data_IF_680998715778
#
_entry.id   IF_680998715778
#
_cell.length_a   1.000
_cell.length_b   1.000
_cell.length_c   1.000
_cell.angle_alpha   90.00
_cell.angle_beta   90.00
_cell.angle_gamma   90.00
#
_symmetry.space_group_name_H-M   'P 1'
#
loop_
_entity.id
_entity.type
_entity.pdbx_description
1 polymer ?
#
# COMPACT_ATOMS: atom_id res chain seq x y z
N UNK A 1 15.84 -3.82 -8.63
CA UNK A 1 14.91 -3.26 -9.19
C UNK A 1 14.33 -3.98 -10.18
N UNK A 2 14.83 -3.43 -11.74
CA UNK A 2 13.84 -3.62 -12.74
C UNK A 2 13.24 -5.17 -13.02
N UNK A 3 14.11 -6.14 -12.16
CA UNK A 3 13.34 -7.30 -11.94
C UNK A 3 11.84 -7.91 -11.36
N UNK A 4 12.24 -7.40 -10.19
CA UNK A 4 11.18 -6.93 -9.06
C UNK A 4 10.01 -6.25 -9.70
N UNK A 5 9.64 -5.43 -10.60
CA UNK A 5 8.57 -4.76 -11.32
C UNK A 5 8.44 -5.51 -12.63
N UNK A 6 9.12 -6.07 -13.26
CA UNK A 6 8.76 -7.67 -14.19
C UNK A 6 7.79 -8.54 -13.87
N UNK A 7 8.33 -9.03 -12.24
CA UNK A 7 8.07 -9.99 -11.59
C UNK A 7 6.72 -9.72 -11.11
N UNK A 8 6.17 -8.38 -10.64
CA UNK A 8 4.90 -7.95 -10.39
C UNK A 8 3.85 -7.65 -11.17
N UNK A 9 4.64 -7.19 -12.50
CA UNK A 9 3.60 -6.61 -13.70
C UNK A 9 3.17 -8.34 -14.31
N UNK A 10 4.05 -9.65 -14.11
CA UNK A 10 3.81 -10.92 -14.57
C UNK A 10 2.85 -11.43 -13.96
N UNK A 11 2.69 -11.24 -12.39
CA UNK A 11 1.60 -11.40 -11.60
C UNK A 11 0.23 -11.28 -11.97
N UNK A 12 0.42 -9.35 -12.11
CA UNK A 12 -0.95 -9.04 -12.38
C UNK A 12 -1.87 -9.41 -13.57
N UNK A 13 -0.85 -9.62 -14.87
CA UNK A 13 -1.26 -10.03 -16.10
C UNK A 13 -1.76 -11.58 -15.99
N UNK A 14 -1.46 -12.50 -15.13
CA UNK A 14 -1.91 -13.57 -15.24
C UNK A 14 -2.99 -13.62 -14.58
N UNK A 15 -3.35 -12.85 -13.99
CA UNK A 15 -4.81 -12.82 -13.00
C UNK A 15 -5.93 -12.60 -13.49
N UNK A 16 -6.86 -13.27 -13.45
CA UNK A 16 -8.26 -13.18 -13.61
C UNK A 16 -8.74 -12.39 -12.77
N UNK A 17 -9.59 -10.74 -12.85
CA UNK A 17 -9.66 -9.93 -11.97
C UNK A 17 -10.86 -10.54 -11.70
N UNK A 18 -12.21 -11.08 -11.66
CA UNK A 18 -13.28 -11.50 -11.41
C UNK A 18 -13.05 -12.46 -10.07
N UNK A 19 -11.99 -13.29 -10.35
CA UNK A 19 -11.49 -14.47 -9.08
C UNK A 19 -10.60 -13.90 -7.85
N UNK A 20 -10.09 -12.73 -8.67
CA UNK A 20 -8.84 -11.99 -7.55
C UNK A 20 -9.56 -10.88 -6.45
N UNK A 21 -9.90 -11.31 -5.04
CA UNK A 21 -9.70 -10.67 -3.55
C UNK A 21 -8.90 -9.28 -3.75
N UNK A 22 -8.86 -8.76 -2.86
CA UNK A 22 -7.75 -7.52 -2.39
C UNK A 22 -6.59 -8.06 -1.25
N UNK A 23 -7.00 -9.79 -1.21
CA UNK A 23 -5.81 -10.25 -0.83
C UNK A 23 -4.91 -11.05 -1.38
N UNK A 24 -5.64 -11.13 -2.76
CA UNK A 24 -4.75 -12.65 -3.39
C UNK A 24 -3.59 -11.68 -4.29
N UNK A 25 -3.21 -10.47 -4.76
CA UNK A 25 -2.33 -10.03 -5.19
C UNK A 25 -1.20 -9.47 -3.63
N UNK A 26 -1.59 -9.68 -2.52
CA UNK A 26 -0.31 -9.04 -1.49
C UNK A 26 0.83 -9.63 -1.63
N UNK A 27 1.17 -10.66 -2.40
CA UNK A 27 2.58 -11.39 -2.22
C UNK A 27 3.24 -10.82 -2.78
N UNK A 28 2.71 -10.50 -4.18
CA UNK A 28 3.08 -9.85 -5.18
C UNK A 28 3.64 -8.26 -4.86
N UNK A 29 2.47 -7.85 -4.16
CA UNK A 29 3.10 -6.17 -3.56
C UNK A 29 4.26 -6.42 -2.55
N UNK A 30 3.95 -7.59 -1.46
CA UNK A 30 5.21 -6.90 -0.88
C UNK A 30 6.47 -7.44 -1.01
N UNK A 31 6.82 -8.53 -2.02
CA UNK A 31 8.18 -8.66 -2.80
C UNK A 31 8.50 -7.27 -3.28
N UNK A 32 7.40 -6.63 -4.32
CA UNK A 32 7.79 -5.61 -5.05
C UNK A 32 8.23 -4.55 -3.74
N UNK A 33 7.91 -3.99 -3.05
CA UNK A 33 7.58 -3.17 -1.59
C UNK A 33 9.05 -3.09 -0.71
N UNK A 34 9.40 -4.76 -0.73
CA UNK A 34 11.08 -5.09 -0.19
C UNK A 34 11.86 -5.02 -0.96
N UNK A 35 11.50 -5.07 -2.56
CA UNK A 35 12.81 -4.62 -3.16
C UNK A 35 12.77 -3.32 -3.86
N UNK A 36 12.29 -2.35 -3.53
CA UNK A 36 12.31 -0.94 -3.76
C UNK A 36 12.64 -0.22 -2.07
N UNK A 37 12.39 -0.73 -1.23
CA UNK A 37 12.59 -0.42 0.10
C UNK A 37 14.33 -0.15 -0.11
N UNK A 38 14.59 0.81 1.01
CA UNK A 38 16.18 0.83 0.88
C UNK A 38 16.81 -0.44 2.38
N UNK A 39 17.94 -0.39 2.07
CA UNK A 39 18.59 -1.58 3.00
C UNK A 39 18.09 -1.49 5.05
N UNK A 40 17.75 -0.19 5.20
CA UNK A 40 17.67 0.44 6.34
C UNK A 40 15.67 0.39 6.99
N UNK A 41 15.08 0.46 5.85
CA UNK A 41 13.70 0.12 5.89
C UNK A 41 13.41 -1.68 5.72
N UNK A 42 12.41 -1.51 6.96
CA UNK A 42 11.45 -2.72 7.33
C UNK A 42 10.21 -2.39 6.84
N UNK A 43 9.63 -3.56 5.53
CA UNK A 43 8.53 -3.40 5.44
C UNK A 43 7.71 -4.88 6.37
N UNK A 44 6.54 -3.86 6.83
CA UNK A 44 5.65 -5.04 7.52
C UNK A 44 4.55 -5.23 6.91
N UNK A 45 3.83 -6.79 6.53
CA UNK A 45 3.05 -6.80 5.79
C UNK A 45 2.04 -7.44 6.80
N UNK A 46 0.95 -7.29 7.22
CA UNK A 46 -0.22 -7.55 8.32
C UNK A 46 0.35 -7.27 9.58
N UNK A 47 0.93 -6.01 10.16
CA UNK A 47 0.81 -5.40 11.47
C UNK A 47 -0.15 -5.94 12.53
N UNK A 48 0.00 -6.12 13.75
CA UNK A 48 -0.34 -6.37 15.04
C UNK A 48 -1.34 -4.80 14.78
N UNK A 49 -2.96 -4.84 15.00
CA UNK A 49 -3.65 -3.65 15.23
C UNK A 49 -3.19 -3.46 16.64
N UNK A 50 -2.85 -1.99 16.25
CA UNK A 50 -2.54 -1.25 17.68
C UNK A 50 -3.69 -1.02 18.84
N UNK A 51 -3.49 -1.14 19.55
CA UNK A 51 -4.20 -1.35 21.00
C UNK A 51 -5.09 -0.09 21.22
N UNK A 52 -5.05 1.09 20.11
CA UNK A 52 -5.31 2.70 20.42
C UNK A 52 -7.03 1.90 19.57
N UNK A 53 -6.85 0.72 18.81
CA UNK A 53 -8.50 0.77 18.02
C UNK A 53 -8.25 1.18 16.84
N UNK A 54 -7.35 1.59 16.56
CA UNK A 54 -7.62 2.76 14.80
C UNK A 54 -7.20 2.09 13.20
N UNK A 55 -6.95 0.63 13.39
CA UNK A 55 -6.85 -0.36 12.40
C UNK A 55 -5.64 -0.88 12.47
N UNK A 56 -5.55 -2.24 11.43
CA UNK A 56 -4.44 -2.53 11.28
C UNK A 56 -4.20 -2.40 9.52
N UNK A 57 -3.12 -1.22 9.28
CA UNK A 57 -2.90 -1.27 7.90
C UNK A 57 -2.43 -2.23 6.91
N UNK A 58 -2.43 -2.89 5.65
CA UNK A 58 -2.09 -3.93 4.86
C UNK A 58 -0.32 -3.84 5.01
N UNK A 59 -0.07 -2.91 5.11
CA UNK A 59 1.69 -2.72 4.93
C UNK A 59 2.20 -1.37 6.39
N UNK A 60 3.19 -1.90 6.73
CA UNK A 60 3.94 -0.77 7.71
C UNK A 60 5.06 -0.36 7.46
N UNK A 61 5.91 0.46 7.60
CA UNK A 61 7.17 0.95 6.78
C UNK A 61 7.63 1.43 8.17
N UNK A 62 9.03 1.14 8.23
CA UNK A 62 9.84 1.59 9.42
C UNK A 62 11.32 1.78 9.37
N UNK A 63 11.78 2.66 9.91
CA UNK A 63 13.36 2.47 9.88
C UNK A 63 13.54 2.22 11.46
N UNK A 64 14.56 1.11 12.12
CA UNK A 64 14.32 1.43 13.28
C UNK A 64 12.85 0.99 14.13
N UNK A 65 13.03 1.68 15.36
CA UNK A 65 11.49 1.63 15.40
C UNK A 65 10.54 3.10 15.20
N UNK A 66 11.51 3.53 14.77
CA UNK A 66 10.23 5.20 14.07
C UNK A 66 9.30 4.61 12.62
N UNK A 67 8.51 4.53 12.82
CA UNK A 67 7.69 4.35 11.75
C UNK A 67 6.85 5.79 10.55
N UNK A 68 7.77 5.37 9.31
CA UNK A 68 7.74 6.20 8.51
C UNK A 68 6.29 6.33 7.91
N UNK A 69 5.53 5.23 7.51
CA UNK A 69 4.21 5.62 6.93
C UNK A 69 3.46 3.94 6.91
N UNK A 70 2.46 4.01 5.89
CA UNK A 70 1.52 3.09 5.86
C UNK A 70 1.62 2.73 4.27
N UNK A 71 0.94 1.61 4.19
CA UNK A 71 0.08 1.40 2.51
C UNK A 71 -0.91 0.39 2.70
N UNK A 72 -2.02 1.12 2.09
CA UNK A 72 -3.36 0.23 2.38
C UNK A 72 -3.35 0.01 0.64
N UNK A 73 -3.95 -1.23 0.33
CA UNK A 73 -4.48 -1.74 -0.92
C UNK A 73 -5.77 -2.14 -1.12
N UNK A 74 -6.42 -1.68 -2.25
CA UNK A 74 -7.28 -2.37 -2.65
C UNK A 74 -7.95 -2.90 -3.84
N UNK A 75 -8.96 -3.83 -4.11
CA UNK A 75 -9.15 -4.74 -4.76
C UNK A 75 -8.54 -4.41 -6.32
N UNK A 76 -8.17 -4.58 -7.51
CA UNK A 76 -7.83 -4.26 -8.80
C UNK A 76 -9.75 -3.68 -9.29
N UNK A 77 -9.46 -2.95 -10.00
CA UNK A 77 -10.84 -2.01 -10.80
C UNK A 77 -11.89 -0.91 -9.72
N UNK A 78 -11.42 -0.97 -8.27
CA UNK A 78 -11.90 -0.25 -7.22
C UNK A 78 -11.20 1.31 -7.46
N UNK A 79 -12.33 2.35 -7.41
CA UNK A 79 -11.54 3.49 -7.75
C UNK A 79 -11.13 4.09 -6.33
N UNK A 80 -9.79 4.52 -6.49
CA UNK A 80 -9.29 5.02 -5.09
C UNK A 80 -9.71 6.15 -4.49
N UNK A 81 -10.39 7.30 -5.60
CA UNK A 81 -10.80 8.17 -4.93
C UNK A 81 -12.24 8.03 -3.99
N UNK A 82 -12.62 6.89 -3.99
CA UNK A 82 -13.91 6.83 -3.25
C UNK A 82 -13.29 6.69 -1.48
N UNK A 83 -12.03 6.25 -1.68
CA UNK A 83 -11.28 6.08 -0.34
C UNK A 83 -10.72 7.11 0.45
N UNK A 84 -10.42 8.24 -0.14
CA UNK A 84 -9.70 9.15 -0.07
C UNK A 84 -10.20 9.70 1.44
N UNK A 85 -11.53 9.89 1.11
CA UNK A 85 -12.39 10.58 2.53
C UNK A 85 -12.98 9.50 3.43
N UNK A 86 -12.42 8.14 3.30
CA UNK A 86 -12.91 7.14 4.30
C UNK A 86 -12.56 7.12 5.56
N UNK A 87 -13.33 7.10 6.89
CA UNK A 87 -12.32 7.28 7.84
C UNK A 87 -11.41 6.14 8.61
N UNK A 88 -10.68 5.27 7.66
CA UNK A 88 -10.19 4.63 8.09
C UNK A 88 -8.48 5.30 7.29
N UNK A 89 -8.78 6.19 6.11
CA UNK A 89 -7.77 7.12 5.90
C UNK A 89 -7.56 8.32 6.84
N UNK A 90 -8.71 8.84 7.20
CA UNK A 90 -8.69 10.11 7.99
C UNK A 90 -7.66 9.32 9.44
N UNK A 91 -8.14 8.05 10.03
CA UNK A 91 -7.68 7.87 11.36
C UNK A 91 -6.13 7.52 11.14
N UNK A 92 -5.65 6.86 9.82
CA UNK A 92 -4.14 6.87 9.85
C UNK A 92 -3.34 8.44 9.47
N UNK A 93 -3.86 9.48 8.67
CA UNK A 93 -3.22 10.69 8.48
C UNK A 93 -3.03 11.33 9.99
N UNK A 94 -4.02 10.85 11.05
CA UNK A 94 -3.83 11.35 12.78
C UNK A 94 -2.70 10.93 13.05
N UNK A 95 -1.88 9.63 12.66
CA UNK A 95 -0.99 8.50 13.37
C UNK A 95 0.24 8.90 12.93
N UNK A 96 0.81 9.42 11.59
CA UNK A 96 1.40 9.93 10.64
C UNK A 96 0.79 10.12 9.00
N UNK A 97 0.88 11.35 8.29
CA UNK A 97 0.46 11.94 7.56
C UNK A 97 1.71 11.16 5.97
N UNK A 98 1.75 10.18 6.08
CA UNK A 98 2.63 9.74 4.98
C UNK A 98 2.26 8.61 4.77
N UNK A 99 1.21 8.13 3.93
CA UNK A 99 0.14 7.05 3.43
C UNK A 99 0.15 6.83 1.87
N UNK A 100 0.30 5.57 1.78
CA UNK A 100 0.31 5.18 -0.05
C UNK A 100 -1.00 4.31 0.17
N UNK A 101 -1.60 4.46 -1.08
CA UNK A 101 -3.26 3.87 -0.84
C UNK A 101 -2.95 3.29 -2.98
N UNK A 102 -3.36 2.15 -2.96
CA UNK A 102 -2.81 1.29 -4.38
C UNK A 102 -3.92 0.30 -4.36
N UNK A 103 -4.31 -0.16 -6.07
CA UNK A 103 -5.31 -1.00 -6.40
C UNK A 103 -4.63 -2.16 -7.24
N UNK A 104 -3.59 -2.07 -7.11
CA UNK A 104 -2.00 -2.13 -7.76
C UNK A 104 -1.99 -2.01 -9.03
N UNK A 105 -2.93 -1.13 -10.07
CA UNK A 105 -2.41 -0.41 -10.74
C UNK A 105 -2.29 1.18 -10.70
N UNK A 106 -3.11 1.61 -9.82
CA UNK A 106 -2.99 3.00 -9.68
C UNK A 106 -2.17 3.36 -8.01
N UNK A 107 -1.96 4.12 -8.00
CA UNK A 107 -0.94 4.58 -6.72
C UNK A 107 -1.16 6.25 -6.34
N UNK A 108 -1.21 6.29 -5.09
CA UNK A 108 -1.98 8.03 -4.68
C UNK A 108 -0.81 7.89 -3.79
N UNK A 109 0.22 8.25 -3.56
CA UNK A 109 0.83 9.11 -2.70
C UNK A 109 0.26 10.49 -1.78
N UNK A 110 -0.02 10.17 -0.38
CA UNK A 110 -1.03 10.75 0.55
C UNK A 110 0.07 11.67 1.11
N UNK A 111 0.80 12.91 1.71
CA UNK A 111 1.59 12.97 3.00
C UNK A 111 0.73 14.87 3.13
N UNK A 112 0.66 14.97 4.17
CA UNK A 112 0.54 16.14 4.65
C UNK A 112 -0.94 16.58 4.33
N UNK A 113 -2.10 15.55 4.52
CA UNK A 113 -3.08 15.95 4.31
C UNK A 113 -3.79 16.18 2.35
N UNK A 114 -2.62 16.05 1.73
CA UNK A 114 -2.68 16.13 0.63
C UNK A 114 -2.33 15.15 -0.57
N UNK A 115 -3.01 14.89 -1.23
CA UNK A 115 -2.42 14.20 -3.16
C UNK A 115 -0.54 14.86 -2.57
N UNK A 116 0.23 14.02 -2.65
CA UNK A 116 1.42 14.44 -3.37
C UNK A 116 1.89 13.56 -4.76
N UNK A 117 1.30 12.84 -4.76
CA UNK A 117 1.73 12.22 -6.10
C UNK A 117 0.37 11.18 -6.89
N UNK A 118 0.24 10.95 -7.96
CA UNK A 118 -0.53 9.99 -8.06
C UNK A 118 0.22 9.56 -10.00
N UNK A 119 0.19 8.04 -9.69
CA UNK A 119 0.62 7.49 -10.93
C UNK A 119 -0.01 6.07 -11.06
N UNK A 120 -0.37 5.70 -12.46
CA UNK A 120 -0.80 4.53 -13.11
C UNK A 120 0.39 3.99 -13.71
N UNK A 121 -0.02 2.30 -13.96
CA UNK A 121 0.91 1.61 -14.37
C UNK A 121 0.07 1.32 -15.40
N UNK A 122 0.35 2.61 -16.42
CA UNK A 122 -0.38 2.71 -18.07
C UNK A 122 -0.10 3.73 -18.78
#
# INVERSE_FOLDING_TARGET
MIKAFKAYFDQIKKLDVKDATEHTLRPALDHLLKACAGEKIRVIHEPKRDETGKGAPDFKFKINECILGYLENKKIGEKLDQFLKSEQIVKYRQLRDNLILTNYLEWIWLRDGVIAKRETLC
#
